data_IF_606900243359
#
_entry.id   IF_606900243359
#
_cell.length_a   1.000
_cell.length_b   1.000
_cell.length_c   1.000
_cell.angle_alpha   90.00
_cell.angle_beta   90.00
_cell.angle_gamma   90.00
#
_symmetry.space_group_name_H-M   'P 1'
#
loop_
_entity.id
_entity.type
_entity.pdbx_description
1 polymer ?
#
# COMPACT_ATOMS: atom_id res chain seq x y z
N UNK A 1 29.77 -26.98 5.60
CA UNK A 1 29.92 -28.40 4.75
C UNK A 1 29.42 -28.01 3.53
N UNK A 2 30.25 -27.87 3.23
CA UNK A 2 30.22 -27.97 1.18
C UNK A 2 28.66 -29.02 0.50
N UNK A 3 27.72 -28.58 0.11
CA UNK A 3 27.24 -29.62 -0.44
C UNK A 3 27.53 -29.68 -1.88
N UNK A 4 28.05 -30.99 -2.01
CA UNK A 4 28.56 -31.79 -2.92
C UNK A 4 27.21 -32.13 -4.10
N UNK A 5 26.20 -31.31 -4.76
CA UNK A 5 25.37 -31.71 -5.34
C UNK A 5 25.75 -33.08 -6.81
N UNK A 6 25.30 -34.17 -5.89
CA UNK A 6 26.28 -35.16 -6.76
C UNK A 6 25.16 -35.53 -8.03
N UNK A 7 25.47 -34.71 -9.04
CA UNK A 7 24.90 -35.08 -10.54
C UNK A 7 25.35 -36.02 -11.04
N UNK A 8 24.65 -37.19 -11.08
CA UNK A 8 24.65 -38.46 -11.55
C UNK A 8 24.87 -38.22 -13.15
N UNK A 9 24.70 -37.26 -14.24
CA UNK A 9 25.27 -37.08 -15.25
C UNK A 9 26.01 -36.39 -15.84
N UNK A 10 27.48 -36.99 -16.24
CA UNK A 10 28.48 -36.02 -16.50
C UNK A 10 27.85 -34.78 -17.32
N UNK A 11 26.73 -33.99 -17.97
CA UNK A 11 26.62 -33.32 -18.07
C UNK A 11 26.08 -32.37 -17.21
N UNK A 12 26.48 -30.73 -17.39
CA UNK A 12 26.77 -29.52 -16.67
C UNK A 12 25.64 -28.86 -16.71
N UNK A 13 24.66 -28.74 -15.60
CA UNK A 13 23.56 -27.82 -16.19
C UNK A 13 23.75 -26.86 -16.59
N UNK A 14 22.72 -25.77 -17.77
CA UNK A 14 23.15 -24.82 -18.07
C UNK A 14 21.61 -24.37 -18.58
N UNK A 15 21.22 -23.16 -18.44
CA UNK A 15 19.82 -22.40 -18.58
C UNK A 15 18.99 -23.51 -18.10
N UNK A 16 19.09 -23.75 -17.05
CA UNK A 16 18.19 -24.26 -17.01
C UNK A 16 17.74 -24.33 -15.04
N UNK A 17 16.55 -24.36 -14.87
CA UNK A 17 16.10 -24.86 -13.35
C UNK A 17 16.36 -26.55 -12.82
N UNK A 18 16.86 -26.31 -11.60
CA UNK A 18 17.19 -27.43 -10.83
C UNK A 18 16.14 -27.41 -9.46
N UNK A 19 15.69 -28.68 -8.54
CA UNK A 19 15.16 -28.58 -7.54
C UNK A 19 15.78 -29.47 -6.58
N UNK A 20 16.02 -29.52 -5.59
CA UNK A 20 15.84 -30.66 -4.91
C UNK A 20 15.00 -30.61 -3.72
N UNK A 21 15.20 -31.43 -2.77
CA UNK A 21 14.42 -31.63 -1.84
C UNK A 21 15.41 -31.10 -0.72
N UNK A 22 14.32 -30.20 0.71
CA UNK A 22 15.13 -29.22 1.58
C UNK A 22 15.44 -30.41 2.78
N UNK A 23 16.53 -31.63 2.81
CA UNK A 23 16.63 -32.46 3.72
C UNK A 23 16.97 -31.88 4.93
N UNK A 24 17.72 -30.80 5.14
CA UNK A 24 18.25 -29.79 6.56
C UNK A 24 17.70 -28.78 6.83
N UNK A 25 16.21 -28.82 6.34
CA UNK A 25 15.17 -28.05 7.18
C UNK A 25 15.88 -26.17 6.75
N UNK A 26 16.05 -26.39 5.98
CA UNK A 26 17.09 -24.86 5.55
C UNK A 26 16.48 -23.80 5.32
N UNK A 27 15.93 -22.71 5.87
CA UNK A 27 14.98 -21.25 5.54
C UNK A 27 15.66 -20.49 4.91
N UNK A 28 14.37 -20.15 3.65
CA UNK A 28 14.85 -19.46 2.76
C UNK A 28 14.76 -18.16 2.83
N UNK A 29 15.14 -16.85 3.13
CA UNK A 29 14.70 -15.43 3.56
C UNK A 29 13.77 -15.77 4.57
N UNK A 30 13.87 -16.09 5.66
CA UNK A 30 13.03 -16.43 6.82
C UNK A 30 11.48 -17.66 6.34
N UNK A 31 11.75 -18.08 5.15
CA UNK A 31 9.90 -19.22 4.96
C UNK A 31 10.86 -20.44 5.20
N UNK A 32 9.86 -21.23 5.82
CA UNK A 32 10.33 -22.80 5.84
C UNK A 32 9.53 -22.76 4.39
N UNK A 33 10.52 -24.01 3.75
CA UNK A 33 10.57 -24.55 2.43
C UNK A 33 10.83 -25.77 2.00
N UNK A 34 10.05 -26.73 1.41
CA UNK A 34 10.12 -28.04 1.22
C UNK A 34 10.89 -28.44 0.16
N UNK A 35 11.62 -27.69 -0.48
CA UNK A 35 11.88 -27.46 -2.21
C UNK A 35 13.09 -26.51 -2.47
N UNK A 36 14.43 -26.81 -2.37
CA UNK A 36 15.02 -25.48 -2.74
C UNK A 36 15.21 -25.81 -4.29
N UNK A 37 15.23 -24.22 -4.61
CA UNK A 37 15.26 -24.01 -6.18
C UNK A 37 16.54 -23.32 -6.51
N UNK A 38 17.03 -23.96 -7.38
CA UNK A 38 18.19 -22.98 -8.51
C UNK A 38 18.00 -23.07 -9.70
N UNK A 39 18.88 -21.89 -10.39
CA UNK A 39 18.81 -21.26 -11.72
C UNK A 39 20.23 -21.70 -11.81
N UNK A 40 20.22 -22.55 -13.30
CA UNK A 40 21.72 -22.61 -14.00
C UNK A 40 21.80 -21.71 -15.19
N UNK A 41 23.41 -20.87 -14.92
CA UNK A 41 23.51 -20.27 -16.06
C UNK A 41 24.25 -20.68 -17.63
N UNK A 42 24.11 -19.83 -18.50
CA UNK A 42 24.83 -20.66 -19.68
C UNK A 42 26.50 -20.86 -19.31
N UNK A 43 26.92 -20.60 -18.36
CA UNK A 43 28.16 -20.74 -17.48
C UNK A 43 27.98 -22.08 -16.84
N UNK A 44 27.12 -22.56 -16.14
CA UNK A 44 26.67 -23.93 -16.12
C UNK A 44 27.24 -23.37 -14.39
N UNK A 45 27.04 -22.20 -13.88
CA UNK A 45 26.82 -21.92 -12.63
C UNK A 45 25.40 -21.30 -11.78
N UNK A 46 25.61 -21.61 -10.99
CA UNK A 46 23.85 -21.13 -10.40
C UNK A 46 24.47 -19.54 -10.16
N UNK A 47 23.18 -18.92 -10.17
CA UNK A 47 23.14 -17.42 -9.95
C UNK A 47 22.86 -17.51 -8.12
N UNK A 48 23.57 -16.74 -8.01
CA UNK A 48 23.72 -16.52 -5.97
C UNK A 48 24.05 -14.77 -6.00
N UNK A 49 23.82 -14.40 -4.66
CA UNK A 49 24.49 -13.16 -4.40
C UNK A 49 25.49 -13.38 -4.36
N UNK A 50 26.89 -12.22 -3.93
CA UNK A 50 28.27 -12.25 -3.74
C UNK A 50 28.06 -12.19 -2.29
N UNK A 51 27.44 -11.95 -1.53
CA UNK A 51 27.20 -11.48 -0.56
C UNK A 51 26.24 -11.97 0.87
N UNK A 52 25.82 -11.74 1.65
CA UNK A 52 24.61 -11.82 2.29
C UNK A 52 23.01 -10.99 1.59
N UNK A 53 23.13 -10.52 1.08
CA UNK A 53 22.32 -10.07 -0.04
C UNK A 53 21.58 -10.77 -1.15
N UNK A 54 20.93 -10.36 -1.43
CA UNK A 54 19.81 -11.04 -2.90
C UNK A 54 20.87 -10.78 -4.22
N UNK A 55 20.01 -11.46 -4.84
CA UNK A 55 20.61 -11.55 -6.61
C UNK A 55 19.47 -10.98 -6.97
N UNK A 56 18.73 -9.90 -7.83
CA UNK A 56 17.80 -9.97 -8.78
C UNK A 56 18.27 -10.32 -10.29
N UNK A 57 17.78 -11.23 -10.74
CA UNK A 57 17.46 -12.04 -12.07
C UNK A 57 16.68 -12.13 -13.28
N UNK A 58 16.83 -11.67 -14.29
CA UNK A 58 15.48 -11.90 -15.07
C UNK A 58 15.88 -13.76 -16.01
N UNK A 59 15.51 -14.97 -15.15
CA UNK A 59 15.54 -16.07 -15.78
C UNK A 59 14.08 -16.22 -17.06
N UNK A 60 14.22 -17.37 -17.60
CA UNK A 60 13.15 -18.07 -18.49
C UNK A 60 12.48 -19.05 -17.43
N UNK A 61 11.06 -18.95 -18.11
CA UNK A 61 10.68 -20.29 -17.27
C UNK A 61 10.07 -20.61 -18.75
N UNK A 62 8.95 -21.56 -18.51
CA UNK A 62 8.07 -22.22 -19.43
C UNK A 62 6.84 -20.93 -19.94
N UNK A 63 6.80 -20.13 -19.14
CA UNK A 63 5.58 -19.00 -19.63
C UNK A 63 6.51 -17.67 -20.66
N UNK A 64 7.66 -17.62 -20.90
CA UNK A 64 8.09 -16.43 -20.99
C UNK A 64 9.84 -16.31 -19.97
N UNK A 65 9.97 -14.83 -19.92
CA UNK A 65 11.58 -14.66 -18.67
C UNK A 65 10.47 -14.09 -17.70
N UNK A 66 10.81 -14.31 -16.63
CA UNK A 66 10.64 -13.47 -15.33
C UNK A 66 11.24 -12.95 -14.13
N UNK A 67 10.87 -12.22 -13.59
CA UNK A 67 12.07 -11.45 -12.36
C UNK A 67 12.39 -12.43 -11.19
N UNK A 68 13.68 -12.85 -10.99
CA UNK A 68 13.40 -13.54 -9.74
C UNK A 68 14.82 -13.36 -8.75
N UNK A 69 15.10 -13.62 -7.58
CA UNK A 69 15.29 -13.32 -6.56
C UNK A 69 16.43 -14.71 -5.83
N UNK A 70 17.71 -14.84 -5.54
CA UNK A 70 18.63 -15.36 -5.10
C UNK A 70 18.92 -15.04 -4.04
N UNK A 71 19.36 -16.02 -2.69
CA UNK A 71 20.51 -15.92 -1.42
C UNK A 71 21.77 -15.99 -2.22
N UNK A 72 22.45 -16.14 -1.27
CA UNK A 72 24.17 -16.39 -1.11
C UNK A 72 24.45 -17.68 -1.37
N UNK A 73 23.62 -18.28 -1.42
CA UNK A 73 23.55 -19.47 -1.54
C UNK A 73 23.32 -20.82 -2.87
N UNK A 74 22.74 -19.18 -3.39
CA UNK A 74 22.11 -19.39 -4.90
C UNK A 74 20.66 -20.35 -4.86
N UNK A 75 19.67 -20.52 -4.10
CA UNK A 75 18.32 -20.69 -3.17
C UNK A 75 17.16 -19.48 -3.95
N UNK A 76 16.64 -20.01 -4.50
CA UNK A 76 15.69 -19.17 -4.93
C UNK A 76 14.69 -18.80 -4.07
N UNK A 77 14.43 -17.38 -4.08
CA UNK A 77 13.84 -16.61 -3.08
C UNK A 77 12.42 -16.74 -3.23
N UNK A 78 11.43 -17.34 -2.31
CA UNK A 78 9.75 -17.05 -2.66
C UNK A 78 9.15 -16.00 -1.25
N UNK A 79 7.68 -15.82 -1.64
CA UNK A 79 7.08 -14.84 -0.85
C UNK A 79 7.97 -13.41 -0.80
N UNK A 80 7.60 -12.39 0.41
CA UNK A 80 7.66 -10.96 0.31
C UNK A 80 9.05 -10.99 0.35
N UNK A 81 10.10 -10.03 -0.37
CA UNK A 81 11.06 -9.74 -0.42
C UNK A 81 11.48 -8.02 -0.65
N UNK A 82 12.29 -7.67 0.14
CA UNK A 82 12.76 -6.15 -0.12
C UNK A 82 14.07 -6.31 -0.48
N UNK A 83 14.19 -5.75 -1.55
CA UNK A 83 15.21 -5.65 -2.35
C UNK A 83 15.58 -3.98 -2.85
N UNK A 84 16.75 -3.50 -2.03
CA UNK A 84 16.90 -2.10 -2.94
C UNK A 84 15.92 -1.05 -2.96
N UNK A 85 15.17 -1.26 -1.31
CA UNK A 85 14.44 -0.52 -0.37
C UNK A 85 13.15 -0.49 -1.36
N UNK A 86 13.01 -1.40 -2.04
CA UNK A 86 11.50 -2.14 -3.15
C UNK A 86 11.23 -2.89 -2.58
N UNK A 87 9.73 -3.18 -2.32
CA UNK A 87 9.17 -4.61 -1.82
C UNK A 87 8.26 -4.95 -2.93
N UNK A 88 8.65 -6.34 -3.16
CA UNK A 88 8.37 -7.70 -3.80
C UNK A 88 7.13 -8.42 -3.52
N UNK A 89 6.48 -8.91 -4.11
CA UNK A 89 6.30 -10.24 -3.30
C UNK A 89 6.18 -11.67 -4.52
N UNK A 90 7.09 -12.22 -4.39
CA UNK A 90 7.57 -13.50 -4.95
C UNK A 90 6.87 -14.91 -4.97
N UNK A 91 5.51 -14.65 -4.75
CA UNK A 91 4.47 -16.16 -5.16
C UNK A 91 5.29 -17.28 -3.55
N UNK A 92 5.08 -18.53 -4.25
CA UNK A 92 5.23 -20.26 -3.10
C UNK A 92 6.66 -20.18 -3.31
N UNK A 93 7.13 -21.40 -2.68
CA UNK A 93 8.06 -21.69 -3.18
C UNK A 93 8.41 -22.48 -4.16
N UNK A 94 7.67 -22.81 -5.21
CA UNK A 94 7.15 -23.31 -6.05
C UNK A 94 7.42 -22.16 -7.68
N UNK A 95 7.26 -21.33 -6.83
CA UNK A 95 7.02 -20.00 -8.16
C UNK A 95 8.01 -19.31 -8.29
N UNK A 96 8.26 -18.22 -7.12
CA UNK A 96 9.69 -17.75 -6.89
C UNK A 96 9.78 -16.46 -8.01
N UNK A 97 8.82 -15.89 -8.85
CA UNK A 97 9.34 -15.13 -8.99
C UNK A 97 8.31 -13.75 -9.45
N UNK A 98 8.28 -12.32 -9.34
CA UNK A 98 8.40 -11.51 -9.01
C UNK A 98 6.73 -11.17 -9.68
N UNK A 99 5.57 -11.20 -8.54
CA UNK A 99 4.47 -10.73 -8.99
C UNK A 99 4.05 -9.37 -10.12
N UNK A 100 3.28 -9.32 -10.85
CA UNK A 100 2.71 -8.00 -11.54
C UNK A 100 1.13 -8.16 -11.03
N UNK A 101 0.41 -6.33 -11.08
CA UNK A 101 -0.74 -6.29 -11.51
C UNK A 101 -1.24 -6.78 -9.94
N UNK A 102 -2.66 -6.81 -9.75
CA UNK A 102 -3.44 -6.89 -8.56
C UNK A 102 -3.35 -7.68 -7.40
N UNK A 103 -2.74 -7.80 -6.56
CA UNK A 103 -2.91 -9.12 -6.09
C UNK A 103 -3.90 -9.58 -4.67
N UNK A 104 -4.42 -10.07 -3.96
CA UNK A 104 -4.91 -9.80 -2.83
C UNK A 104 -4.36 -11.20 -1.90
N UNK A 105 -3.24 -10.89 -1.09
CA UNK A 105 -2.24 -11.30 -0.09
C UNK A 105 -2.12 -11.40 0.95
N UNK A 106 -1.94 -12.44 1.85
CA UNK A 106 -1.69 -11.94 3.33
C UNK A 106 -0.16 -11.04 3.24
N UNK A 107 -0.39 -10.39 4.26
CA UNK A 107 0.77 -9.18 4.45
C UNK A 107 1.73 -9.75 5.05
N UNK A 108 2.79 -9.07 4.69
CA UNK A 108 4.27 -9.57 5.58
C UNK A 108 4.41 -9.55 6.87
N UNK A 109 4.59 -10.66 7.67
CA UNK A 109 4.52 -11.22 9.14
C UNK A 109 5.41 -10.15 9.83
N UNK A 110 6.04 -9.11 9.02
CA UNK A 110 6.87 -7.86 9.86
C UNK A 110 5.76 -6.65 9.79
N UNK A 111 4.44 -6.54 9.51
CA UNK A 111 3.33 -5.61 9.79
C UNK A 111 3.15 -6.27 11.08
N UNK A 112 2.27 -4.85 11.15
CA UNK A 112 1.47 -4.77 12.25
C UNK A 112 0.25 -5.37 12.32
N UNK A 113 0.13 -7.07 12.14
CA UNK A 113 -1.26 -7.83 12.21
C UNK A 113 -2.24 -7.46 12.51
N UNK A 114 -2.28 -6.19 13.93
CA UNK A 114 -3.18 -5.40 14.85
C UNK A 114 -4.26 -4.26 13.87
N UNK A 115 -3.59 -3.77 12.57
CA UNK A 115 -4.09 -2.85 11.64
C UNK A 115 -4.56 -3.04 10.35
N UNK A 116 -3.88 -4.94 10.05
CA UNK A 116 -4.99 -4.86 8.85
C UNK A 116 -5.26 -6.48 9.06
N UNK A 117 -6.15 -6.67 7.88
CA UNK A 117 -6.95 -7.90 7.93
C UNK A 117 -5.98 -9.08 7.37
N UNK A 118 -6.65 -10.36 7.41
CA UNK A 118 -5.83 -11.51 7.12
C UNK A 118 -5.25 -11.86 5.70
N UNK A 119 -6.09 -11.26 4.53
CA UNK A 119 -5.49 -10.27 3.67
C UNK A 119 -5.57 -9.35 2.85
N UNK A 120 -4.85 -8.49 1.97
CA UNK A 120 -5.02 -7.20 1.59
C UNK A 120 -4.81 -6.93 -0.08
N UNK A 121 -5.41 -6.27 -0.14
CA UNK A 121 -5.05 -5.55 -1.51
C UNK A 121 -4.08 -4.97 -2.14
N UNK A 122 -2.65 -5.52 -3.02
CA UNK A 122 -1.50 -4.90 -3.59
C UNK A 122 -2.19 -4.70 -4.95
N UNK A 123 -1.22 -3.53 -5.50
CA UNK A 123 -0.84 -3.69 -6.85
C UNK A 123 1.08 -3.70 -7.10
N UNK A 124 1.66 -4.64 -7.88
CA UNK A 124 2.73 -4.19 -8.26
C UNK A 124 3.21 -4.00 -9.50
N UNK A 125 4.00 -3.11 -9.92
CA UNK A 125 4.20 -2.66 -11.16
C UNK A 125 4.35 -4.00 -12.03
N UNK A 126 4.63 -2.98 -13.54
CA UNK A 126 5.17 -4.51 -14.45
C UNK A 126 6.23 -4.72 -13.57
N UNK A 127 7.36 -3.94 -13.46
CA UNK A 127 8.96 -4.32 -13.14
C UNK A 127 8.81 -5.48 -11.95
N UNK A 128 7.68 -5.67 -11.27
CA UNK A 128 7.50 -6.51 -9.94
C UNK A 128 7.45 -5.34 -8.43
N UNK A 129 7.67 -4.03 -8.98
CA UNK A 129 7.83 -3.31 -7.62
C UNK A 129 6.46 -3.22 -6.79
N UNK A 130 6.32 -3.57 -6.03
CA UNK A 130 4.88 -2.46 -5.36
C UNK A 130 4.66 -1.18 -5.21
N UNK A 131 3.47 -0.59 -5.12
CA UNK A 131 3.11 -0.04 -5.15
C UNK A 131 2.77 1.04 -3.68
N UNK A 132 3.78 1.59 -3.08
CA UNK A 132 3.82 2.19 -1.68
C UNK A 132 3.65 3.75 -2.03
N UNK A 133 2.67 4.07 -0.83
CA UNK A 133 2.83 5.36 -0.61
C UNK A 133 2.51 6.41 -1.74
N UNK A 134 1.42 5.95 -2.70
CA UNK A 134 1.10 6.51 -3.89
C UNK A 134 0.01 6.41 -4.45
N UNK A 135 -0.52 7.29 -4.88
CA UNK A 135 -2.24 7.39 -5.66
C UNK A 135 -1.54 6.71 -7.26
N UNK A 136 -2.47 5.64 -8.17
CA UNK A 136 -2.30 5.44 -9.47
C UNK A 136 -3.92 5.57 -9.75
N UNK A 137 -3.71 5.86 -11.63
CA UNK A 137 -4.92 5.57 -12.32
C UNK A 137 -4.75 4.70 -13.10
N UNK A 138 -5.95 3.74 -12.93
CA UNK A 138 -6.35 2.92 -13.60
C UNK A 138 -7.92 2.41 -13.80
N UNK A 139 -7.88 2.12 -15.41
CA UNK A 139 -9.93 2.05 -15.86
C UNK A 139 -10.02 2.95 -15.33
N UNK A 140 -10.28 4.12 -15.56
CA UNK A 140 -11.31 5.40 -15.14
C UNK A 140 -10.89 5.57 -13.88
N UNK A 141 -10.46 4.95 -12.94
CA UNK A 141 -9.98 5.11 -11.08
C UNK A 141 -8.84 5.09 -10.94
N UNK A 142 -9.20 5.68 -9.89
CA UNK A 142 -7.80 6.15 -9.18
C UNK A 142 -8.12 5.56 -7.66
N UNK A 143 -6.80 4.61 -7.29
CA UNK A 143 -6.35 3.60 -5.92
C UNK A 143 -5.14 4.54 -5.31
N UNK A 144 -5.20 4.43 -3.70
CA UNK A 144 -3.91 4.63 -3.34
C UNK A 144 -3.52 3.75 -2.51
N UNK A 145 -2.39 4.03 -2.34
CA UNK A 145 -1.75 2.66 -1.03
C UNK A 145 -0.50 3.23 -0.01
N UNK A 146 -1.13 2.64 1.07
CA UNK A 146 0.02 3.17 2.14
C UNK A 146 1.51 2.89 2.17
N UNK A 147 1.96 3.50 3.24
CA UNK A 147 3.36 2.97 3.18
C UNK A 147 4.05 1.35 3.30
N UNK A 148 3.12 0.71 3.52
CA UNK A 148 3.22 -1.28 3.26
C UNK A 148 3.15 -1.29 1.76
N UNK A 149 2.39 -0.65 1.15
CA UNK A 149 1.66 -0.78 -0.35
C UNK A 149 0.60 -1.64 -0.10
N UNK A 150 -0.61 -1.73 0.70
CA UNK A 150 -1.95 -1.82 0.82
C UNK A 150 -2.63 -1.16 0.37
N UNK A 151 -3.51 -1.41 -0.42
CA UNK A 151 -4.67 -0.81 -1.18
C UNK A 151 -5.68 -0.19 0.09
N UNK A 152 -5.41 1.30 0.03
CA UNK A 152 -6.68 2.06 1.17
C UNK A 152 -7.90 1.56 0.77
N UNK A 153 -8.98 0.99 1.20
CA UNK A 153 -10.29 1.26 1.72
C UNK A 153 -10.58 1.46 2.92
N UNK A 154 -12.61 2.09 2.39
CA UNK A 154 -12.96 2.48 3.63
C UNK A 154 -12.42 3.91 4.09
N UNK A 155 -12.10 4.03 5.42
CA UNK A 155 -11.75 4.90 6.64
C UNK A 155 -10.12 4.70 6.08
N UNK A 156 -8.86 5.19 6.19
CA UNK A 156 -7.88 5.56 6.23
C UNK A 156 -7.49 6.91 7.19
N UNK A 157 -6.09 6.51 7.60
CA UNK A 157 -5.36 7.84 8.40
C UNK A 157 -4.89 8.77 7.25
N UNK A 158 -5.26 10.61 7.30
CA UNK A 158 -4.36 11.29 6.77
C UNK A 158 -3.97 12.37 7.56
N UNK A 159 -2.64 12.44 6.61
CA UNK A 159 -1.59 12.85 7.32
C UNK A 159 -1.75 14.38 6.90
N UNK A 160 -1.87 15.82 7.84
CA UNK A 160 -1.69 16.79 7.77
C UNK A 160 -0.49 17.93 7.82
N UNK A 161 -0.32 18.90 7.10
CA UNK A 161 0.78 19.51 7.84
C UNK A 161 0.30 20.49 8.52
N UNK A 162 0.53 20.52 10.14
CA UNK A 162 0.33 21.54 11.09
C UNK A 162 0.74 23.08 10.88
N UNK A 163 -0.85 23.93 10.68
CA UNK A 163 -0.37 24.79 11.13
C UNK A 163 -0.38 26.11 12.32
N UNK A 164 1.28 25.96 12.63
CA UNK A 164 1.31 26.75 13.69
C UNK A 164 0.80 28.31 13.44
N UNK A 165 0.82 29.08 14.57
CA UNK A 165 0.71 30.61 14.40
C UNK A 165 1.86 31.11 15.36
N UNK A 166 2.54 31.97 14.60
CA UNK A 166 3.62 32.79 15.06
C UNK A 166 3.38 33.85 16.02
N UNK A 167 4.52 34.52 16.90
CA UNK A 167 3.97 35.18 18.05
C UNK A 167 3.38 36.54 17.34
N UNK A 168 3.24 36.58 16.20
CA UNK A 168 2.50 37.81 15.55
C UNK A 168 0.94 37.70 15.50
N UNK A 169 0.91 36.62 15.30
CA UNK A 169 -0.68 35.67 14.93
C UNK A 169 -0.90 35.24 13.77
N UNK A 170 0.15 35.03 12.92
CA UNK A 170 0.52 34.61 11.08
C UNK A 170 0.40 32.94 11.29
N UNK A 171 -0.14 32.48 10.42
CA UNK A 171 -0.25 30.93 10.13
C UNK A 171 0.84 30.83 9.12
N UNK A 172 1.57 29.98 10.27
CA UNK A 172 3.31 29.31 9.37
C UNK A 172 3.42 28.25 9.29
N UNK A 173 3.45 27.36 8.57
CA UNK A 173 3.19 26.28 8.27
C UNK A 173 4.05 25.52 9.10
N UNK A 174 4.00 24.38 9.75
CA UNK A 174 4.49 23.64 10.90
C UNK A 174 5.69 22.76 10.41
N UNK A 175 6.64 22.88 10.60
CA UNK A 175 7.41 21.13 10.34
C UNK A 175 7.36 19.57 10.67
N UNK A 176 6.08 20.11 11.47
CA UNK A 176 5.47 19.07 12.08
C UNK A 176 4.19 18.15 11.32
N UNK A 177 4.09 17.08 11.04
CA UNK A 177 2.58 16.66 10.86
C UNK A 177 1.79 15.98 11.94
N UNK A 178 0.61 16.36 11.75
CA UNK A 178 -0.57 15.67 12.49
C UNK A 178 -1.55 14.55 11.73
N UNK A 179 -1.08 13.35 12.24
CA UNK A 179 -2.17 12.27 11.68
C UNK A 179 -3.67 12.36 12.27
N UNK A 180 -4.51 12.65 11.32
CA UNK A 180 -6.13 12.88 11.77
C UNK A 180 -6.71 11.10 11.44
N UNK A 181 -6.65 10.14 12.41
CA UNK A 181 -6.95 8.73 11.96
C UNK A 181 -8.30 8.67 11.52
N UNK A 182 -8.32 7.97 10.64
CA UNK A 182 -9.83 7.67 9.82
C UNK A 182 -9.88 8.88 9.41
N UNK A 183 -9.07 10.12 8.85
CA UNK A 183 -9.35 11.24 8.20
C UNK A 183 -9.73 11.40 6.70
N UNK A 184 -9.30 10.34 5.83
CA UNK A 184 -9.74 10.10 4.77
C UNK A 184 -10.53 8.82 4.28
N UNK A 185 -11.39 8.89 3.27
CA UNK A 185 -12.45 7.79 2.61
C UNK A 185 -12.12 7.49 1.42
N UNK A 186 -12.13 6.36 1.03
CA UNK A 186 -12.22 5.46 -0.38
C UNK A 186 -13.19 4.24 -0.11
N UNK A 187 -13.90 4.15 -1.48
CA UNK A 187 -14.78 3.07 -1.11
C UNK A 187 -14.45 1.77 -1.10
N UNK A 188 -15.23 0.68 -0.80
CA UNK A 188 -14.54 -0.70 -0.56
C UNK A 188 -13.55 -1.26 -1.35
N UNK A 189 -13.82 -0.69 -2.26
CA UNK A 189 -13.35 -1.33 -3.57
C UNK A 189 -12.04 -0.92 -4.17
N UNK A 190 -11.88 0.43 -3.34
CA UNK A 190 -10.28 0.77 -3.14
C UNK A 190 -10.19 2.23 -4.11
N UNK A 191 -11.05 2.17 -4.89
CA UNK A 191 -11.35 3.30 -5.91
C UNK A 191 -11.74 4.59 -5.35
N UNK A 192 -10.90 5.72 -5.41
CA UNK A 192 -10.99 6.94 -5.57
C UNK A 192 -12.04 7.85 -6.55
N UNK A 193 -13.01 8.49 -5.28
CA UNK A 193 -13.87 9.44 -6.40
C UNK A 193 -14.47 10.90 -5.07
N UNK A 194 -14.73 11.74 -5.35
CA UNK A 194 -15.67 12.99 -4.90
C UNK A 194 -16.72 12.98 -5.04
N UNK A 195 -17.57 13.44 -4.16
CA UNK A 195 -18.77 13.77 -4.56
C UNK A 195 -19.53 12.86 -2.84
N UNK A 196 -20.99 12.59 -3.43
CA UNK A 196 -21.83 12.18 -1.67
C UNK A 196 -21.58 10.84 -1.48
N UNK A 197 -21.31 10.00 -0.78
CA UNK A 197 -21.22 8.79 0.09
C UNK A 197 -22.04 8.93 0.92
N UNK A 198 -22.63 7.55 1.33
CA UNK A 198 -23.40 6.91 2.71
C UNK A 198 -22.68 5.94 3.19
N UNK A 199 -21.94 5.83 4.45
CA UNK A 199 -21.02 5.20 5.06
C UNK A 199 -21.03 5.44 6.64
N UNK A 200 -20.71 4.39 7.28
CA UNK A 200 -20.65 4.35 8.80
C UNK A 200 -19.49 5.49 9.02
N UNK A 201 -20.03 6.02 10.44
CA UNK A 201 -18.66 6.68 10.78
C UNK A 201 -17.70 6.05 11.53
N UNK A 202 -16.50 6.94 10.65
CA UNK A 202 -15.47 6.29 11.34
C UNK A 202 -15.26 6.18 13.22
N UNK A 203 -15.51 4.65 13.64
CA UNK A 203 -15.85 4.58 14.67
C UNK A 203 -16.90 4.69 15.93
N UNK A 204 -17.96 4.71 14.72
CA UNK A 204 -19.66 4.96 15.29
C UNK A 204 -20.36 3.85 14.46
N UNK A 205 -20.93 2.73 15.02
CA UNK A 205 -21.85 2.29 13.80
C UNK A 205 -23.21 2.60 13.26
N UNK A 206 -23.07 3.59 13.45
CA UNK A 206 -24.25 4.56 12.75
C UNK A 206 -23.70 4.71 11.51
N UNK A 207 -24.75 5.06 10.16
CA UNK A 207 -24.45 5.70 8.32
C UNK A 207 -24.83 6.81 8.51
N UNK A 208 -23.87 7.86 7.62
CA UNK A 208 -23.83 9.27 7.43
C UNK A 208 -23.83 9.32 6.72
N UNK A 209 -24.41 10.57 6.02
CA UNK A 209 -24.03 11.01 4.51
C UNK A 209 -22.76 12.15 4.55
N UNK A 210 -21.68 12.08 3.76
CA UNK A 210 -20.49 12.68 3.64
C UNK A 210 -20.70 13.33 2.40
N UNK A 211 -19.80 14.08 2.14
CA UNK A 211 -19.30 15.03 0.83
C UNK A 211 -18.25 15.45 0.44
N UNK A 212 -17.86 13.75 -0.43
CA UNK A 212 -15.88 14.02 0.31
C UNK A 212 -15.31 15.21 -1.40
N UNK A 213 -14.81 15.79 -0.73
CA UNK A 213 -13.24 16.77 -1.85
C UNK A 213 -12.47 16.31 -1.95
N UNK A 214 -11.38 16.77 -2.96
CA UNK A 214 -10.08 16.38 -2.93
C UNK A 214 -9.59 17.04 -2.15
N UNK A 215 -8.34 16.59 -1.42
CA UNK A 215 -7.79 17.44 -0.23
C UNK A 215 -6.00 17.27 -0.66
N UNK A 216 -4.83 17.73 -0.59
CA UNK A 216 -3.58 17.44 -0.97
C UNK A 216 -2.94 17.50 0.47
N UNK A 217 -2.53 16.33 1.21
CA UNK A 217 -1.79 16.08 2.44
C UNK A 217 -0.66 16.33 2.33
N UNK A 218 0.17 16.13 3.53
CA UNK A 218 1.66 16.92 3.96
C UNK A 218 2.55 16.44 2.49
N UNK A 219 2.20 14.47 2.33
CA UNK A 219 3.65 13.73 1.36
C UNK A 219 3.23 14.77 0.17
N UNK A 220 1.81 15.51 -0.46
CA UNK A 220 1.98 16.34 -1.52
C UNK A 220 1.15 14.61 -2.19
N UNK A 221 0.46 14.13 -2.04
CA UNK A 221 -0.91 12.70 -2.19
C UNK A 221 -2.26 13.41 -1.85
N UNK A 222 -3.03 13.62 -2.88
CA UNK A 222 -4.32 14.25 -3.28
C UNK A 222 -5.15 12.90 -2.49
N UNK A 223 -5.54 13.10 -1.34
CA UNK A 223 -7.22 11.98 -1.12
C UNK A 223 -8.18 12.92 -0.55
N UNK A 224 -9.41 11.64 -0.74
CA UNK A 224 -10.76 12.21 -0.61
C UNK A 224 -11.06 12.66 0.59
N UNK A 225 -11.52 13.59 1.80
CA UNK A 225 -11.82 13.68 2.39
C UNK A 225 -13.10 14.30 2.86
N UNK A 226 -14.07 14.02 3.68
CA UNK A 226 -15.38 14.54 4.21
C UNK A 226 -15.21 16.12 4.08
N UNK A 227 -15.70 17.03 3.74
CA UNK A 227 -16.08 18.16 3.86
C UNK A 227 -16.71 18.74 5.03
N UNK A 228 -15.80 20.10 5.38
CA UNK A 228 -15.71 20.23 6.91
C UNK A 228 -14.78 19.63 7.71
N UNK A 229 -13.88 18.65 7.59
CA UNK A 229 -14.09 17.35 8.81
C UNK A 229 -12.06 17.63 9.26
N UNK A 230 -11.28 18.40 8.01
CA UNK A 230 -10.50 18.64 8.67
C UNK A 230 -10.01 20.63 8.71
N UNK A 231 -11.62 21.15 9.22
CA UNK A 231 -11.18 22.58 9.20
C UNK A 231 -10.58 22.92 10.45
N UNK A 232 -10.18 22.17 11.51
CA UNK A 232 -9.60 22.07 12.63
C UNK A 232 -10.70 23.34 13.44
N UNK A 233 -11.68 23.57 13.47
CA UNK A 233 -12.50 24.23 13.99
C UNK A 233 -13.89 23.31 14.23
N UNK A 234 -14.73 23.81 15.46
CA UNK A 234 -15.60 23.29 15.85
C UNK A 234 -17.32 23.83 15.34
N UNK A 235 -17.27 24.52 14.20
CA UNK A 235 -18.09 25.47 13.44
C UNK A 235 -18.62 24.05 12.38
N UNK A 236 -20.38 24.40 12.03
CA UNK A 236 -20.37 23.60 10.58
C UNK A 236 -20.60 24.79 9.93
N UNK A 237 -20.43 23.94 8.47
CA UNK A 237 -20.16 25.05 7.52
C UNK A 237 -21.24 24.79 6.36
N UNK A 238 -21.65 25.54 5.29
CA UNK A 238 -22.40 25.39 4.60
C UNK A 238 -21.32 25.51 3.05
N UNK A 239 -22.12 24.17 2.34
CA UNK A 239 -21.98 23.55 0.67
C UNK A 239 -22.81 24.32 -0.33
N UNK A 240 -22.73 24.75 -1.44
CA UNK A 240 -23.44 24.62 -2.25
C UNK A 240 -23.70 23.33 -3.30
N UNK A 241 -24.48 22.33 -3.78
CA UNK A 241 -23.84 21.53 -4.31
C UNK A 241 -25.37 21.71 -5.22
N UNK A 242 -25.19 21.48 -6.21
CA UNK A 242 -26.03 21.38 -8.00
C UNK A 242 -27.07 22.17 -7.39
N UNK A 243 -27.12 23.57 -7.01
CA UNK A 243 -28.15 24.52 -6.36
C UNK A 243 -28.79 24.33 -4.90
N UNK A 244 -28.03 23.52 -4.41
CA UNK A 244 -28.87 23.13 -2.65
C UNK A 244 -27.89 23.33 -1.89
N UNK A 245 -28.17 23.99 -1.09
CA UNK A 245 -27.49 24.12 -0.02
C UNK A 245 -27.52 23.40 1.05
N UNK A 246 -26.44 22.81 1.53
CA UNK A 246 -25.66 21.42 2.62
C UNK A 246 -25.75 22.41 3.54
N UNK A 247 -25.33 21.59 4.60
CA UNK A 247 -24.98 22.19 6.05
C UNK A 247 -24.08 20.92 6.84
N UNK A 248 -23.12 21.12 6.89
CA UNK A 248 -21.78 19.67 7.48
C UNK A 248 -21.26 20.49 9.02
N UNK A 249 -21.31 18.92 10.04
CA UNK A 249 -20.71 18.93 11.08
C UNK A 249 -19.35 18.93 10.78
N UNK A 250 -18.59 19.63 11.85
CA UNK A 250 -17.56 19.43 12.27
C UNK A 250 -16.33 18.53 11.54
N UNK A 251 -17.13 17.27 12.39
CA UNK A 251 -16.98 15.51 12.08
C UNK A 251 -17.13 15.46 10.04
N UNK A 252 -17.87 16.12 9.23
CA UNK A 252 -17.63 16.08 8.16
C UNK A 252 -19.41 15.16 7.91
N UNK A 253 -20.33 15.09 8.83
CA UNK A 253 -21.39 14.24 8.38
C UNK A 253 -22.31 15.38 7.65
N UNK A 254 -23.04 15.24 7.03
CA UNK A 254 -24.15 16.35 6.65
C UNK A 254 -25.31 16.02 7.54
N UNK A 255 -25.49 17.50 8.47
CA UNK A 255 -26.66 17.98 9.19
C UNK A 255 -28.06 17.37 8.77
N UNK A 256 -28.42 16.59 9.46
CA UNK A 256 -30.20 16.35 9.02
C UNK A 256 -31.11 17.25 9.63
N UNK A 257 -32.14 17.45 9.28
CA UNK A 257 -33.34 18.12 9.76
C UNK A 257 -33.13 19.77 10.17
N UNK A 258 -33.63 20.21 10.55
CA UNK A 258 -33.96 21.62 10.63
C UNK A 258 -32.64 22.54 11.34
N UNK A 259 -32.08 23.59 10.38
CA UNK A 259 -31.12 24.52 11.01
C UNK A 259 -31.63 25.67 11.23
N UNK A 260 -31.19 26.65 11.77
CA UNK A 260 -31.24 27.77 12.45
C UNK A 260 -30.12 28.71 12.02
N UNK A 261 -29.86 29.41 10.50
CA UNK A 261 -28.45 30.46 10.23
C UNK A 261 -28.87 31.46 10.83
N UNK A 262 -27.83 31.66 11.81
CA UNK A 262 -27.72 32.99 12.48
C UNK A 262 -26.59 33.47 11.55
N UNK A 263 -27.44 34.83 11.03
CA UNK A 263 -26.08 35.86 9.96
C UNK A 263 -25.63 36.50 10.93
N UNK A 264 -24.23 36.25 11.00
CA UNK A 264 -23.23 37.04 12.00
C UNK A 264 -22.97 38.95 11.51
N UNK A 265 -23.41 39.28 10.54
CA UNK A 265 -23.68 40.52 10.11
C UNK A 265 -24.82 41.76 10.70
N UNK A 266 -25.59 41.16 11.62
CA UNK A 266 -26.49 42.09 12.43
C UNK A 266 -25.57 42.83 13.75
N UNK A 267 -24.76 43.45 13.29
CA UNK A 267 -24.11 44.94 14.31
C UNK A 267 -25.46 45.30 13.59
N UNK A 268 -26.66 45.57 13.97
CA UNK A 268 -27.87 46.88 13.98
C UNK A 268 -26.88 48.33 14.76
N UNK A 269 -26.41 49.07 14.29
CA UNK A 269 -26.04 50.16 15.15
C UNK A 269 -26.24 50.57 16.11
#
# INVERSE_FOLDING_TARGET
>A
MEHRLICRTTVRAKNQWISVENEDDTDVNGEEVDTLWYYFGDNGKAYKAESADMKKKTCPDSTGSRTYFFDSEGHMISGWVDYEGETYYCGTENEGWAYTGWQYLEPDDDLNSDEYDDQEWFNFKSSGKARKNTTWYSKGRYYTFDANGIMNSDWYDLKIATVATDENGNNVIGTSNTTITEGAYTSENGSKGTGWVYTEDAGENDSYWFYLVSFKDSDGTVRNVPFNSISGDEKMRAKVIKGKTYIFKPDGTMKDGLVVLTNKNNNAG
#
